data_IF_346837303842
#
_entry.id   IF_346837303842
#
_cell.length_a   1.000
_cell.length_b   1.000
_cell.length_c   1.000
_cell.angle_alpha   90.00
_cell.angle_beta   90.00
_cell.angle_gamma   90.00
#
_symmetry.space_group_name_H-M   'P 1'
#
loop_
_entity.id
_entity.type
_entity.pdbx_description
1 polymer ?
#
# COMPACT_ATOMS: atom_id res chain seq x y z
N UNK A 1 -36.71 10.45 23.52
CA UNK A 1 -36.27 10.94 22.47
C UNK A 1 -36.13 10.38 21.55
N UNK A 2 -36.47 10.99 20.30
CA UNK A 2 -36.66 10.41 18.73
C UNK A 2 -35.34 9.60 18.83
N UNK A 3 -34.46 10.56 18.85
CA UNK A 3 -32.99 10.25 18.16
C UNK A 3 -31.58 10.14 19.49
N UNK A 4 -31.37 9.46 19.86
CA UNK A 4 -30.50 9.27 21.00
C UNK A 4 -28.93 9.65 20.62
N UNK A 5 -29.02 8.98 19.09
CA UNK A 5 -27.05 9.45 18.84
C UNK A 5 -27.00 10.91 18.58
N UNK A 6 -28.57 11.28 18.14
CA UNK A 6 -28.47 13.13 17.81
C UNK A 6 -27.96 13.42 19.78
N UNK A 7 -28.71 13.28 20.56
CA UNK A 7 -28.93 13.46 21.62
C UNK A 7 -27.71 13.95 22.57
N UNK A 8 -26.64 12.29 22.42
CA UNK A 8 -25.43 12.14 22.68
C UNK A 8 -24.10 12.83 21.87
N UNK A 9 -24.22 12.78 20.28
CA UNK A 9 -23.53 13.57 19.84
C UNK A 9 -23.74 14.47 18.94
N UNK A 10 -24.58 15.13 19.05
CA UNK A 10 -25.29 16.22 18.25
C UNK A 10 -24.19 17.61 18.00
N UNK A 11 -23.73 17.88 18.92
CA UNK A 11 -23.07 18.89 19.19
C UNK A 11 -21.66 18.91 17.97
N UNK A 12 -20.66 17.61 18.41
CA UNK A 12 -19.69 16.65 17.67
C UNK A 12 -20.18 16.92 16.48
N UNK A 13 -21.41 15.91 16.36
CA UNK A 13 -21.17 15.55 14.23
C UNK A 13 -21.84 16.99 13.58
N UNK A 14 -22.24 18.10 14.55
CA UNK A 14 -22.70 18.91 13.72
C UNK A 14 -21.58 20.24 13.10
N UNK A 15 -20.14 20.18 14.65
CA UNK A 15 -18.90 20.68 14.04
C UNK A 15 -18.34 19.91 13.95
N UNK A 16 -17.84 18.44 13.65
CA UNK A 16 -16.69 17.67 13.14
C UNK A 16 -16.00 18.15 12.01
N UNK A 17 -15.01 18.27 11.55
CA UNK A 17 -14.34 18.56 10.44
C UNK A 17 -13.66 17.38 10.25
N UNK A 18 -13.88 16.79 8.68
CA UNK A 18 -13.10 16.20 7.51
C UNK A 18 -11.93 16.43 7.40
N UNK A 19 -10.45 16.02 7.84
CA UNK A 19 -9.54 16.97 7.10
C UNK A 19 -9.35 16.29 5.67
N UNK A 20 -8.69 17.16 4.48
CA UNK A 20 -9.06 16.88 3.19
C UNK A 20 -7.94 15.30 2.84
N UNK A 21 -7.72 14.95 3.48
CA UNK A 21 -7.16 14.05 3.09
C UNK A 21 -7.56 12.58 3.89
N UNK A 22 -8.90 12.67 4.38
CA UNK A 22 -9.34 11.70 5.26
C UNK A 22 -10.73 11.66 4.75
N UNK A 23 -11.22 10.39 4.72
CA UNK A 23 -12.75 10.47 4.37
C UNK A 23 -13.98 10.18 5.15
N UNK A 24 -13.61 10.13 6.19
CA UNK A 24 -14.54 10.60 7.41
C UNK A 24 -13.51 10.84 8.94
N UNK A 25 -14.26 11.26 10.28
CA UNK A 25 -13.68 11.22 11.19
C UNK A 25 -14.58 10.53 12.29
N UNK A 26 -14.43 10.36 13.25
CA UNK A 26 -14.42 9.81 14.45
C UNK A 26 -13.93 9.77 15.68
N UNK A 27 -13.93 8.58 16.81
CA UNK A 27 -13.56 8.76 18.18
C UNK A 27 -12.00 8.07 17.70
N UNK A 28 -11.94 7.16 17.32
CA UNK A 28 -10.18 6.99 16.90
C UNK A 28 -9.39 8.03 15.92
N UNK A 29 -10.04 8.71 15.51
CA UNK A 29 -9.14 10.21 14.68
C UNK A 29 -8.60 10.94 15.73
N UNK A 30 -9.40 11.19 17.01
CA UNK A 30 -8.69 12.05 18.14
C UNK A 30 -7.56 11.13 18.50
N UNK A 31 -7.54 10.44 18.69
CA UNK A 31 -6.47 9.10 19.36
C UNK A 31 -5.08 8.89 18.03
N UNK A 32 -5.61 9.01 16.91
CA UNK A 32 -4.26 8.70 15.67
C UNK A 32 -3.53 10.06 15.01
N UNK A 33 -4.16 11.09 14.73
CA UNK A 33 -3.71 12.30 15.07
C UNK A 33 -2.49 12.67 15.68
N UNK A 34 -2.84 12.85 17.42
CA UNK A 34 -1.89 12.51 17.92
C UNK A 34 -0.26 11.99 18.10
N UNK A 35 -0.65 10.50 18.16
CA UNK A 35 -0.08 9.11 17.81
C UNK A 35 0.77 9.55 16.65
N UNK A 36 0.21 9.81 15.60
CA UNK A 36 0.89 9.80 14.63
C UNK A 36 1.85 11.36 14.87
N UNK A 37 1.80 12.13 14.84
CA UNK A 37 2.85 13.32 15.14
C UNK A 37 3.80 12.61 16.20
N UNK A 38 3.30 11.94 17.17
CA UNK A 38 4.41 11.90 18.28
C UNK A 38 5.25 10.19 17.63
N UNK A 39 4.91 9.85 16.67
CA UNK A 39 5.69 9.12 16.12
C UNK A 39 6.66 9.46 14.83
N UNK A 40 5.93 10.57 14.04
CA UNK A 40 6.93 10.99 13.46
C UNK A 40 8.04 11.85 14.20
N UNK A 41 7.60 12.35 15.26
CA UNK A 41 8.53 13.35 16.15
C UNK A 41 9.96 12.00 16.64
N UNK A 42 9.20 11.04 17.22
CA UNK A 42 10.38 9.95 17.74
C UNK A 42 11.37 9.74 16.34
N UNK A 43 11.00 9.26 15.46
CA UNK A 43 11.61 8.97 13.85
C UNK A 43 12.70 9.94 13.37
N UNK A 44 12.11 11.14 13.60
CA UNK A 44 12.95 12.29 13.02
C UNK A 44 13.95 12.77 14.26
N UNK A 45 13.71 12.89 15.55
CA UNK A 45 14.80 12.38 16.27
C UNK A 45 15.69 11.75 16.14
N UNK A 46 15.13 10.16 16.04
CA UNK A 46 16.05 9.11 16.05
C UNK A 46 16.90 8.72 14.80
N UNK A 47 16.41 9.32 13.59
CA UNK A 47 17.09 9.27 12.43
C UNK A 47 18.11 10.42 12.26
N UNK A 48 18.14 11.68 13.23
CA UNK A 48 19.26 12.93 13.06
C UNK A 48 20.45 12.12 14.03
N UNK A 49 19.91 11.11 15.21
CA UNK A 49 20.96 10.72 16.39
C UNK A 49 22.43 10.30 16.21
N UNK A 50 23.33 10.14 16.19
CA UNK A 50 24.45 9.27 16.09
C UNK A 50 24.08 8.16 17.34
N UNK A 51 23.49 7.04 16.50
CA UNK A 51 23.21 5.58 17.30
C UNK A 51 24.16 4.50 17.05
N UNK A 52 24.35 4.43 18.44
CA UNK A 52 25.21 2.86 17.81
C UNK A 52 24.73 1.75 16.65
N UNK A 53 26.39 1.43 15.96
CA UNK A 53 25.89 0.24 15.42
C UNK A 53 24.87 -1.09 15.49
N UNK A 54 23.78 -1.86 15.38
CA UNK A 54 23.43 -2.90 15.53
C UNK A 54 21.76 -2.78 16.10
N UNK A 55 22.19 -1.40 16.64
CA UNK A 55 21.01 -0.66 18.01
C UNK A 55 19.57 -0.45 17.19
N UNK A 56 18.59 -0.56 18.04
CA UNK A 56 17.28 -1.16 17.40
C UNK A 56 17.04 0.68 16.97
N UNK A 57 17.33 1.56 17.67
CA UNK A 57 17.43 3.20 17.52
C UNK A 57 18.43 3.42 15.58
N UNK A 58 19.06 2.46 15.69
CA UNK A 58 20.09 2.89 14.80
C UNK A 58 19.53 2.50 13.47
N UNK A 59 18.76 1.18 13.38
CA UNK A 59 18.08 0.43 12.31
C UNK A 59 16.65 0.92 11.99
N UNK A 60 15.97 1.79 12.77
CA UNK A 60 14.69 2.53 12.59
C UNK A 60 15.19 4.18 11.88
N UNK A 61 16.35 4.56 12.46
CA UNK A 61 16.51 6.18 12.07
C UNK A 61 17.29 5.83 10.98
N UNK A 62 18.05 4.77 10.42
CA UNK A 62 18.78 4.77 9.16
C UNK A 62 17.64 4.44 8.19
N UNK A 63 16.47 3.43 8.28
CA UNK A 63 15.95 3.32 7.44
C UNK A 63 14.25 4.01 7.64
N UNK A 64 14.11 4.96 8.24
CA UNK A 64 13.62 6.36 8.19
C UNK A 64 14.04 7.64 7.40
N UNK A 65 15.29 7.76 7.35
CA UNK A 65 16.22 8.74 6.97
C UNK A 65 16.73 7.99 5.36
N UNK A 66 16.90 6.73 5.18
CA UNK A 66 16.65 6.48 3.70
C UNK A 66 15.50 6.54 2.62
N UNK A 67 14.14 6.85 3.44
CA UNK A 67 13.06 6.96 3.39
C UNK A 67 12.59 8.38 2.48
N UNK A 68 13.23 9.48 3.15
CA UNK A 68 13.14 10.68 3.37
C UNK A 68 14.47 11.35 2.96
N UNK A 69 14.68 10.77 2.15
CA UNK A 69 16.05 11.14 1.15
C UNK A 69 15.95 11.38 -0.20
N UNK A 70 14.81 12.43 -0.26
CA UNK A 70 14.53 13.00 -1.88
C UNK A 70 15.62 13.43 -2.81
N UNK A 71 16.39 13.59 -2.43
CA UNK A 71 17.67 13.83 -3.13
C UNK A 71 17.89 12.75 -3.85
N UNK A 72 18.67 11.53 -3.09
CA UNK A 72 19.34 10.39 -3.47
C UNK A 72 17.76 9.50 -4.06
N UNK A 73 16.50 9.23 -3.80
CA UNK A 73 15.57 8.45 -4.15
C UNK A 73 15.34 9.15 -5.94
N UNK A 74 14.93 10.64 -5.99
CA UNK A 74 14.80 11.74 -7.23
C UNK A 74 16.04 10.92 -8.57
N UNK A 75 17.58 11.26 -7.88
CA UNK A 75 18.41 10.87 -8.80
C UNK A 75 18.51 9.90 -9.05
N UNK A 76 18.40 8.42 -8.38
CA UNK A 76 18.21 6.56 -8.59
C UNK A 76 16.93 7.14 -9.69
N UNK A 77 16.09 7.49 -9.67
CA UNK A 77 14.99 7.55 -10.29
C UNK A 77 14.28 5.96 -10.31
N UNK A 78 13.90 5.29 -11.64
CA UNK A 78 13.79 3.85 -11.13
C UNK A 78 14.69 2.92 -11.53
N UNK A 79 15.68 3.09 -10.91
CA UNK A 79 17.00 2.11 -11.49
C UNK A 79 16.96 1.22 -10.55
N UNK A 80 16.28 1.03 -9.47
CA UNK A 80 16.53 0.14 -8.44
C UNK A 80 15.46 -1.17 -8.80
N UNK A 81 14.49 -0.73 -9.81
CA UNK A 81 13.89 -2.02 -9.81
C UNK A 81 13.90 -2.22 -11.36
N UNK A 82 15.05 -2.01 -12.45
CA UNK A 82 15.13 -2.17 -13.57
C UNK A 82 15.56 -3.83 -13.19
N UNK A 83 16.53 -4.36 -12.29
CA UNK A 83 16.49 -5.64 -12.91
C UNK A 83 15.01 -6.61 -12.18
N UNK A 84 13.96 -6.22 -11.97
CA UNK A 84 12.71 -6.60 -11.58
C UNK A 84 11.71 -6.63 -13.32
N UNK A 85 12.18 -5.49 -14.17
CA UNK A 85 11.65 -5.02 -15.34
C UNK A 85 12.22 -5.99 -16.28
N UNK A 86 13.88 -6.47 -16.19
CA UNK A 86 14.65 -6.72 -16.76
C UNK A 86 14.17 -8.65 -17.08
N UNK A 87 13.59 -8.69 -15.58
CA UNK A 87 12.87 -10.58 -15.13
C UNK A 87 11.50 -10.59 -15.77
N UNK A 88 10.93 -9.61 -16.10
CA UNK A 88 9.38 -9.43 -16.37
C UNK A 88 9.66 -9.46 -17.95
N UNK A 89 10.39 -8.57 -18.52
CA UNK A 89 10.80 -8.98 -19.75
C UNK A 89 11.26 -9.99 -20.47
N UNK A 90 11.83 -10.76 -19.51
CA UNK A 90 12.31 -11.99 -20.06
C UNK A 90 11.26 -12.93 -20.28
N UNK A 91 10.30 -13.03 -20.18
CA UNK A 91 9.16 -13.96 -19.55
C UNK A 91 8.34 -13.95 -21.05
N UNK A 92 8.72 -15.19 -21.36
CA UNK A 92 8.02 -16.04 -22.63
C UNK A 92 6.86 -16.66 -23.03
N UNK A 93 6.28 -17.36 -21.60
CA UNK A 93 5.92 -18.40 -22.02
C UNK A 93 5.10 -19.00 -20.05
N UNK A 94 4.11 -19.26 -20.38
CA UNK A 94 2.81 -19.56 -19.09
C UNK A 94 3.79 -20.29 -18.14
N UNK A 95 5.32 -20.64 -18.23
CA UNK A 95 5.66 -22.04 -16.84
C UNK A 95 7.01 -20.56 -16.78
N UNK A 96 7.56 -19.89 -17.32
CA UNK A 96 8.32 -18.82 -16.91
C UNK A 96 7.84 -17.81 -15.94
N UNK A 97 6.51 -17.52 -16.18
CA UNK A 97 5.66 -16.62 -15.50
C UNK A 97 5.56 -17.06 -14.09
N UNK A 98 5.08 -18.59 -14.33
CA UNK A 98 4.72 -19.22 -12.70
C UNK A 98 5.93 -19.20 -11.66
N UNK A 99 7.38 -19.44 -12.31
CA UNK A 99 8.31 -19.44 -12.29
C UNK A 99 8.74 -17.85 -11.36
N UNK A 100 8.28 -17.13 -12.42
CA UNK A 100 8.29 -15.70 -11.65
C UNK A 100 7.87 -15.07 -10.27
N UNK A 101 6.33 -15.70 -10.64
CA UNK A 101 4.93 -15.17 -9.77
C UNK A 101 5.79 -16.16 -8.39
N UNK A 102 6.44 -17.36 -8.55
CA UNK A 102 6.13 -18.22 -7.64
C UNK A 102 7.98 -17.75 -6.63
N UNK A 103 8.63 -17.18 -7.19
CA UNK A 103 10.10 -16.24 -7.14
C UNK A 103 9.35 -15.26 -5.87
N UNK A 104 8.63 -14.30 -6.72
CA UNK A 104 8.24 -12.76 -5.91
C UNK A 104 7.57 -13.18 -5.08
N UNK A 105 6.87 -14.29 -4.57
CA UNK A 105 6.42 -14.76 -3.53
C UNK A 105 6.78 -14.98 -2.75
N UNK A 106 8.01 -15.52 -2.43
CA UNK A 106 9.00 -16.02 -1.43
C UNK A 106 9.49 -14.91 -0.81
N UNK A 107 9.79 -13.44 -1.65
CA UNK A 107 10.13 -12.14 -1.18
C UNK A 107 9.03 -11.32 -0.79
N UNK A 108 7.67 -11.89 -0.80
CA UNK A 108 6.44 -11.22 -0.18
C UNK A 108 5.94 -10.28 -1.05
N UNK A 109 6.37 -10.13 -2.32
CA UNK A 109 5.45 -9.54 -3.34
C UNK A 109 4.70 -10.49 -3.75
N UNK A 110 3.30 -9.28 -4.28
CA UNK A 110 2.68 -9.98 -4.48
C UNK A 110 2.05 -9.96 -6.11
N UNK A 111 1.69 -11.10 -6.63
CA UNK A 111 1.30 -10.76 -8.12
C UNK A 111 0.28 -10.78 -8.66
N UNK A 112 -0.04 -12.10 -9.44
CA UNK A 112 -1.24 -12.65 -10.04
C UNK A 112 -2.12 -13.48 -8.84
N UNK A 113 -1.28 -14.34 -7.97
CA UNK A 113 -2.25 -14.93 -7.00
C UNK A 113 -1.44 -14.38 -5.44
N UNK A 114 -1.96 -13.95 -4.38
CA UNK A 114 -1.21 -14.24 -2.82
C UNK A 114 -1.61 -15.48 -2.60
N UNK A 115 -0.57 -15.65 -1.69
CA UNK A 115 -0.40 -17.04 -0.70
C UNK A 115 -0.28 -16.42 0.49
N UNK A 116 -0.70 -17.55 1.42
CA UNK A 116 -0.50 -17.33 2.88
C UNK A 116 -0.96 -18.98 3.46
N UNK A 117 -0.32 -18.67 5.11
CA UNK A 117 -0.86 -20.09 6.33
C UNK A 117 -1.69 -19.11 6.93
N UNK A 118 -2.76 -19.95 6.97
CA UNK A 118 -3.53 -19.70 8.22
C UNK A 118 -4.43 -20.75 8.72
N UNK A 119 -4.95 -20.62 9.79
CA UNK A 119 -5.59 -21.72 10.45
C UNK A 119 -6.81 -22.44 9.41
N UNK A 120 -6.94 -23.68 9.18
CA UNK A 120 -8.22 -24.09 8.29
C UNK A 120 -9.60 -23.65 9.06
N UNK A 121 -10.35 -23.20 7.77
CA UNK A 121 -11.85 -22.69 8.55
C UNK A 121 -12.36 -23.86 8.98
N UNK A 122 -11.70 -25.17 8.89
CA UNK A 122 -12.73 -26.64 9.47
C UNK A 122 -12.05 -27.08 10.40
N UNK A 123 -11.22 -26.86 10.59
CA UNK A 123 -10.19 -27.25 11.67
C UNK A 123 -8.88 -26.47 12.40
N UNK A 124 -9.35 -25.34 13.09
CA UNK A 124 -8.36 -24.07 13.21
C UNK A 124 -7.22 -24.78 14.00
N UNK A 125 -7.14 -25.89 14.65
CA UNK A 125 -6.07 -26.57 15.02
C UNK A 125 -4.50 -26.60 13.96
N UNK A 126 -5.06 -26.99 12.42
CA UNK A 126 -3.92 -27.33 11.46
C UNK A 126 -3.98 -25.84 10.94
N UNK A 127 -2.38 -25.52 10.25
CA UNK A 127 -2.40 -24.83 9.76
C UNK A 127 -2.32 -25.47 7.72
N UNK A 128 -2.84 -24.33 6.72
CA UNK A 128 -3.01 -24.78 5.92
C UNK A 128 -2.38 -23.95 4.77
N UNK A 129 -2.21 -24.06 3.49
CA UNK A 129 -1.59 -22.86 2.55
C UNK A 129 -3.07 -22.48 2.33
N UNK A 130 -2.98 -21.25 1.95
CA UNK A 130 -4.31 -20.33 1.70
C UNK A 130 -3.95 -19.92 0.12
N UNK A 131 -4.32 -20.00 -1.40
CA UNK A 131 -3.98 -19.32 -2.81
C UNK A 131 -5.22 -18.31 -2.67
N UNK A 132 -5.33 -16.97 -2.84
CA UNK A 132 -6.55 -16.04 -3.34
C UNK A 132 -5.71 -15.16 -5.17
N UNK A 133 -6.70 -14.79 -5.43
CA UNK A 133 -6.54 -14.06 -6.46
C UNK A 133 -6.59 -12.99 -6.14
N UNK A 134 -5.36 -12.42 -6.80
CA UNK A 134 -4.73 -11.28 -6.82
C UNK A 134 -4.27 -10.12 -7.78
N UNK A 135 -3.72 -9.34 -7.94
CA UNK A 135 -3.08 -8.34 -9.11
C UNK A 135 -3.62 -7.41 -10.28
N UNK A 136 -5.05 -7.64 -9.44
CA UNK A 136 -6.12 -6.34 -10.36
C UNK A 136 -5.87 -5.39 -9.60
N UNK A 137 -5.64 -4.06 -10.27
CA UNK A 137 -4.91 -2.78 -9.52
C UNK A 137 -6.63 -1.97 -8.95
N UNK A 138 -7.59 -2.22 -9.31
CA UNK A 138 -8.40 -1.75 -9.41
C UNK A 138 -9.53 -2.59 -8.20
N UNK A 139 -10.42 -2.20 -7.33
CA UNK A 139 -10.98 -2.69 -6.08
C UNK A 139 -11.45 -3.91 -5.81
N UNK A 140 -12.22 -4.02 -7.24
CA UNK A 140 -13.15 -5.39 -7.72
C UNK A 140 -13.01 -5.78 -8.79
N UNK A 141 -13.71 -6.76 -9.32
CA UNK A 141 -13.95 -6.80 -11.11
C UNK A 141 -15.00 -5.82 -11.76
N UNK A 142 -15.58 -5.91 -11.12
CA UNK A 142 -17.05 -4.57 -11.10
C UNK A 142 -16.97 -3.75 -12.06
N UNK A 143 -15.23 -2.37 -11.54
CA UNK A 143 -14.62 -1.49 -11.66
C UNK A 143 -14.00 -1.82 -13.29
N UNK A 144 -14.24 -2.67 -14.08
CA UNK A 144 -13.52 -3.32 -15.04
C UNK A 144 -14.66 -3.71 -16.07
N UNK A 145 -15.89 -3.77 -15.62
CA UNK A 145 -17.23 -4.79 -16.62
C UNK A 145 -18.33 -3.28 -16.33
N UNK A 146 -18.64 -2.60 -15.11
CA UNK A 146 -19.59 -1.60 -15.12
C UNK A 146 -19.27 0.10 -16.23
N UNK A 147 -20.87 -0.15 -16.65
CA UNK A 147 -20.99 0.89 -17.56
C UNK A 147 -21.34 2.22 -17.38
N UNK A 148 -21.62 2.51 -15.91
CA UNK A 148 -22.07 3.86 -14.84
C UNK A 148 -20.95 5.12 -15.67
N UNK A 149 -21.43 6.16 -15.28
CA UNK A 149 -20.47 7.09 -15.33
C UNK A 149 -19.27 7.11 -14.48
N UNK A 150 -19.48 7.18 -13.34
CA UNK A 150 -18.84 6.93 -12.11
C UNK A 150 -17.62 5.88 -12.14
N UNK A 151 -18.00 4.54 -12.74
CA UNK A 151 -17.11 3.33 -13.13
C UNK A 151 -16.33 3.24 -14.17
N UNK A 152 -17.36 4.08 -15.34
CA UNK A 152 -16.25 4.80 -16.56
C UNK A 152 -15.11 5.90 -16.34
N UNK A 153 -15.35 6.66 -15.41
CA UNK A 153 -14.42 7.89 -14.76
C UNK A 153 -13.26 7.23 -14.29
N UNK A 154 -13.50 6.12 -13.36
CA UNK A 154 -12.46 5.97 -12.97
C UNK A 154 -11.51 4.63 -13.27
N UNK A 155 -12.01 3.98 -14.66
CA UNK A 155 -11.29 3.37 -15.51
C UNK A 155 -10.53 3.86 -16.49
N UNK A 156 -11.25 5.39 -16.94
CA UNK A 156 -10.18 6.04 -17.68
C UNK A 156 -9.37 6.83 -17.00
N UNK A 157 -9.10 6.83 -15.46
CA UNK A 157 -8.05 7.45 -14.93
C UNK A 157 -6.81 6.63 -14.85
N UNK A 158 -7.46 5.37 -14.80
CA UNK A 158 -6.97 4.17 -14.11
C UNK A 158 -5.77 3.90 -15.36
N UNK A 159 -6.49 3.90 -16.80
CA UNK A 159 -5.47 3.86 -17.79
C UNK A 159 -4.45 4.64 -17.89
N UNK A 160 -4.95 6.04 -17.86
CA UNK A 160 -3.89 6.88 -17.76
C UNK A 160 -3.04 6.72 -16.95
N UNK A 161 -3.27 6.85 -15.53
CA UNK A 161 -2.14 6.20 -14.43
C UNK A 161 -1.38 5.04 -14.79
N UNK A 162 -1.87 3.68 -15.23
CA UNK A 162 -0.89 3.12 -15.87
C UNK A 162 -0.23 3.69 -17.36
N UNK A 163 -0.81 4.34 -18.20
CA UNK A 163 0.52 4.78 -19.10
C UNK A 163 1.38 5.60 -18.51
N UNK A 164 0.93 6.61 -17.78
CA UNK A 164 1.90 7.36 -17.01
C UNK A 164 2.99 6.49 -16.21
N UNK A 165 2.79 5.47 -15.48
CA UNK A 165 3.60 4.54 -14.93
C UNK A 165 4.75 3.79 -15.98
N UNK A 166 4.31 3.46 -16.91
CA UNK A 166 5.35 3.02 -18.34
C UNK A 166 5.99 4.06 -18.66
N UNK A 167 5.66 5.16 -19.30
CA UNK A 167 6.80 5.93 -19.02
C UNK A 167 7.18 6.60 -18.31
N UNK A 168 7.22 6.62 -16.91
CA UNK A 168 8.04 6.54 -16.26
C UNK A 168 9.24 5.64 -16.46
N UNK A 169 8.50 4.43 -16.37
CA UNK A 169 9.82 3.00 -17.06
C UNK A 169 10.59 3.12 -18.02
N UNK A 170 10.38 4.30 -18.82
CA UNK A 170 11.09 4.46 -20.41
C UNK A 170 10.48 3.86 -21.45
N UNK A 171 9.31 3.27 -20.96
CA UNK A 171 8.63 2.48 -22.26
C UNK A 171 7.90 3.10 -22.85
N UNK A 172 8.12 3.43 -24.53
CA UNK A 172 7.31 4.36 -25.24
C UNK A 172 5.64 3.58 -25.52
N UNK A 173 5.08 4.39 -25.93
CA UNK A 173 3.42 4.20 -26.04
C UNK A 173 3.43 3.39 -27.15
#
# INVERSE_FOLDING_TARGET
GDNFFRHVNGIWYDTAQIAADQSGVGSYSFLNIPQKKLLQNILDNVSKMENSKGTIEQKVGDFYASGMDMETINERGYEPIKPILERIDAITNVPALMEFVANETKTGNRSVISFGVRPDHKNSNINIAHVYQAGIGLPDRDYFFKTDSSTLRIHDAYKKYLAALFQLTGSDQ
#
